data_IF_822670289846
#
_entry.id   IF_822670289846
#
_cell.length_a   1.000
_cell.length_b   1.000
_cell.length_c   1.000
_cell.angle_alpha   90.00
_cell.angle_beta   90.00
_cell.angle_gamma   90.00
#
_symmetry.space_group_name_H-M   'P 1'
#
loop_
_entity.id
_entity.type
_entity.pdbx_description
1 polymer ?
#
# COMPACT_ATOMS: atom_id res chain seq x y z
N UNK A 1 -3.72 -10.88 -19.83
CA UNK A 1 -4.04 -11.16 -18.85
C UNK A 1 -4.49 -12.38 -18.25
N UNK A 2 -4.16 -13.20 -17.52
CA UNK A 2 -4.44 -14.63 -17.29
C UNK A 2 -6.26 -14.37 -16.53
N UNK A 3 -6.87 -15.42 -17.24
CA UNK A 3 -8.50 -15.35 -16.40
C UNK A 3 -8.35 -16.26 -15.99
N UNK A 4 -7.89 -16.02 -14.47
CA UNK A 4 -8.04 -17.07 -13.24
C UNK A 4 -9.71 -17.66 -13.12
N UNK A 5 -10.16 -18.99 -13.13
CA UNK A 5 -10.72 -19.10 -12.84
C UNK A 5 -10.70 -19.70 -11.60
N UNK A 6 -11.57 -20.20 -10.49
CA UNK A 6 -12.10 -20.81 -8.99
C UNK A 6 -11.96 -22.08 -9.45
N UNK A 7 -11.76 -22.92 -7.96
CA UNK A 7 -11.70 -24.48 -8.85
C UNK A 7 -13.27 -25.00 -9.45
N UNK A 8 -14.40 -24.01 -9.03
CA UNK A 8 -15.31 -24.17 -9.64
C UNK A 8 -16.14 -23.64 -11.21
N UNK A 9 -14.55 -23.24 -11.50
CA UNK A 9 -15.06 -22.39 -13.22
C UNK A 9 -15.38 -21.43 -12.51
N UNK A 10 -15.46 -20.52 -12.32
CA UNK A 10 -16.09 -19.30 -11.81
C UNK A 10 -15.10 -18.01 -12.25
N UNK A 11 -14.98 -16.89 -13.47
CA UNK A 11 -14.27 -16.50 -13.11
C UNK A 11 -14.00 -15.49 -11.84
N UNK A 12 -12.54 -15.39 -11.61
CA UNK A 12 -12.33 -14.76 -10.08
C UNK A 12 -11.96 -13.36 -10.41
N UNK A 13 -12.66 -12.53 -9.98
CA UNK A 13 -12.58 -11.37 -9.61
C UNK A 13 -10.82 -10.83 -8.48
N UNK A 14 -10.37 -10.42 -9.45
CA UNK A 14 -9.30 -9.66 -8.83
C UNK A 14 -9.66 -8.94 -7.57
N UNK A 15 -9.24 -8.88 -6.62
CA UNK A 15 -9.40 -7.85 -5.33
C UNK A 15 -9.16 -6.12 -5.53
N UNK A 16 -9.69 -5.41 -5.12
CA UNK A 16 -9.56 -3.77 -5.45
C UNK A 16 -9.42 -3.74 -4.52
N UNK A 17 -8.74 -2.42 -3.95
CA UNK A 17 -9.29 -1.28 -3.22
C UNK A 17 -10.57 -0.64 -3.22
N UNK A 18 -11.31 -0.26 -2.08
CA UNK A 18 -12.67 0.54 -2.21
C UNK A 18 -11.86 2.10 -2.38
N UNK A 19 -12.45 2.36 -3.64
CA UNK A 19 -12.07 3.87 -4.52
C UNK A 19 -13.30 4.27 -4.15
N UNK A 20 -14.16 4.71 -3.59
CA UNK A 20 -15.50 5.39 -3.35
C UNK A 20 -15.40 5.74 -2.45
N UNK A 21 -14.73 5.68 -1.15
CA UNK A 21 -14.71 6.41 0.05
C UNK A 21 -14.36 7.67 -0.21
N UNK A 22 -15.13 8.96 0.32
CA UNK A 22 -14.95 10.07 0.35
C UNK A 22 -13.82 10.33 0.79
N UNK A 23 -13.21 10.01 2.16
CA UNK A 23 -11.75 10.00 2.59
C UNK A 23 -10.36 9.32 1.95
N UNK A 24 -10.30 8.43 0.92
CA UNK A 24 -9.60 7.84 0.01
C UNK A 24 -9.42 8.45 -1.46
N UNK A 25 -10.52 9.26 -1.99
CA UNK A 25 -10.15 9.79 -3.03
C UNK A 25 -9.28 10.51 -3.49
N UNK A 26 -8.15 11.26 -3.08
CA UNK A 26 -7.33 12.12 -3.15
C UNK A 26 -6.10 11.02 -2.88
N UNK A 27 -6.01 10.15 -2.13
CA UNK A 27 -5.34 9.26 -1.83
C UNK A 27 -5.00 8.06 -3.22
N UNK A 28 -6.13 7.88 -3.80
CA UNK A 28 -6.09 6.81 -4.77
C UNK A 28 -6.00 7.75 -6.38
N UNK A 29 -6.60 8.94 -6.17
CA UNK A 29 -6.00 9.73 -7.47
C UNK A 29 -5.01 10.20 -7.85
N UNK A 30 -4.03 10.76 -6.28
CA UNK A 30 -2.96 11.06 -5.99
C UNK A 30 -2.27 9.72 -6.90
N UNK A 31 -1.91 8.58 -6.39
CA UNK A 31 -1.35 7.20 -6.46
C UNK A 31 -1.56 6.91 -8.48
N UNK A 32 -2.83 6.81 -9.43
CA UNK A 32 -2.53 7.09 -10.45
C UNK A 32 -1.62 8.28 -11.41
N UNK A 33 -1.72 9.13 -10.73
CA UNK A 33 -0.19 10.44 -10.71
C UNK A 33 0.89 10.07 -10.56
N UNK A 34 0.70 8.96 -9.85
CA UNK A 34 2.39 8.16 -9.06
C UNK A 34 2.71 9.07 -8.09
N UNK A 35 1.89 9.65 -7.19
CA UNK A 35 2.55 10.59 -6.35
C UNK A 35 1.72 9.95 -4.86
N UNK A 36 2.92 9.03 -4.12
CA UNK A 36 2.59 8.80 -3.15
C UNK A 36 2.19 9.95 -1.93
N UNK A 37 1.03 10.03 -1.54
CA UNK A 37 1.00 10.91 -0.16
C UNK A 37 0.14 10.34 1.11
N UNK A 38 0.11 11.12 1.66
CA UNK A 38 -0.63 11.14 3.47
C UNK A 38 -1.12 12.14 3.65
N UNK A 39 -2.30 11.96 4.47
CA UNK A 39 -2.36 13.64 5.50
C UNK A 39 -1.42 13.87 6.54
N UNK A 40 -1.37 15.06 6.41
CA UNK A 40 -1.00 15.97 7.81
C UNK A 40 -1.80 16.88 8.06
N UNK A 41 -1.76 16.48 9.53
CA UNK A 41 -2.43 17.48 10.86
C UNK A 41 -2.08 18.72 10.85
N UNK A 42 -2.67 19.69 10.27
CA UNK A 42 -2.45 20.94 10.42
C UNK A 42 -2.01 22.10 12.11
N UNK A 43 -2.90 21.00 12.96
CA UNK A 43 -2.67 20.98 14.42
C UNK A 43 -1.83 21.17 14.76
N UNK A 44 -1.23 19.59 14.84
CA UNK A 44 -0.07 18.75 15.48
C UNK A 44 1.23 18.55 14.83
N UNK A 45 0.97 17.91 13.15
CA UNK A 45 2.12 18.40 12.02
C UNK A 45 2.64 16.81 11.91
N UNK A 46 1.41 15.59 13.00
CA UNK A 46 1.91 14.91 12.36
C UNK A 46 1.21 13.73 11.14
N UNK A 47 1.99 13.09 10.50
CA UNK A 47 1.40 12.25 9.48
C UNK A 47 0.42 11.30 9.69
N UNK A 48 -0.37 10.74 8.95
CA UNK A 48 -1.46 10.11 9.09
C UNK A 48 -1.68 9.21 7.50
N UNK A 49 -1.39 7.73 7.01
CA UNK A 49 -1.40 7.61 5.79
C UNK A 49 -2.45 6.59 5.78
N UNK A 50 -2.91 5.75 4.84
CA UNK A 50 -3.91 4.70 4.29
C UNK A 50 -4.21 3.87 5.50
N UNK A 51 -5.40 3.34 6.44
CA UNK A 51 -6.76 4.35 5.74
C UNK A 51 -6.70 5.52 5.97
N UNK A 52 -7.39 6.26 5.05
CA UNK A 52 -7.57 7.73 5.40
C UNK A 52 -8.82 8.20 6.30
N UNK A 53 -8.39 8.83 7.46
CA UNK A 53 -9.42 9.50 8.30
C UNK A 53 -9.94 11.02 7.97
N UNK A 54 -11.24 11.19 8.51
CA UNK A 54 -11.63 11.91 8.94
C UNK A 54 -11.08 13.52 9.71
N UNK A 55 -10.00 12.98 10.55
CA UNK A 55 -9.76 13.28 11.75
C UNK A 55 -8.55 12.58 11.92
N UNK A 56 -7.48 13.60 12.71
CA UNK A 56 -5.88 12.91 12.84
C UNK A 56 -6.57 12.19 14.11
N UNK A 57 -5.66 10.92 14.06
CA UNK A 57 -5.77 10.18 15.02
C UNK A 57 -5.01 10.36 16.52
N UNK A 58 -4.08 11.20 16.38
CA UNK A 58 -3.01 11.71 17.55
C UNK A 58 -4.28 12.82 18.00
N UNK A 59 -4.32 13.92 17.56
CA UNK A 59 -5.13 14.92 17.99
C UNK A 59 -6.61 15.15 17.97
N UNK A 60 -7.18 14.35 17.32
CA UNK A 60 -8.90 14.60 16.72
C UNK A 60 -8.44 15.81 15.83
N UNK A 61 -7.98 16.55 15.67
CA UNK A 61 -8.12 17.92 14.73
C UNK A 61 -9.07 17.36 13.23
N UNK A 62 -9.64 17.85 13.09
CA UNK A 62 -10.24 17.70 11.31
C UNK A 62 -9.68 18.44 10.52
N UNK A 63 -8.71 19.30 10.74
CA UNK A 63 -7.96 20.19 9.74
C UNK A 63 -6.49 19.19 9.38
N UNK A 64 -6.14 18.88 8.24
CA UNK A 64 -5.37 18.29 7.61
C UNK A 64 -5.29 18.90 5.89
N UNK A 65 -4.30 18.72 5.45
CA UNK A 65 -4.26 18.45 4.05
C UNK A 65 -3.33 17.41 3.89
N UNK A 66 -3.09 16.98 2.17
CA UNK A 66 -3.10 15.78 1.69
C UNK A 66 -1.44 16.36 1.09
N UNK A 67 0.05 15.64 1.68
CA UNK A 67 1.06 15.97 1.32
C UNK A 67 2.07 14.93 0.56
N UNK A 68 2.26 15.38 -0.76
CA UNK A 68 3.42 14.51 -0.92
C UNK A 68 4.50 13.82 0.09
N UNK A 69 5.03 12.29 -0.50
CA UNK A 69 6.04 11.70 0.24
C UNK A 69 6.86 11.29 -0.18
N UNK A 70 7.80 11.18 -0.14
CA UNK A 70 9.49 10.72 -0.82
C UNK A 70 9.39 9.44 -1.49
N UNK A 71 8.74 8.91 -0.71
CA UNK A 71 8.59 7.49 -1.14
C UNK A 71 9.64 6.35 -0.65
N UNK A 72 10.44 6.80 -0.11
CA UNK A 72 11.26 6.23 0.94
C UNK A 72 11.00 5.73 1.88
N UNK A 73 11.64 4.67 2.66
CA UNK A 73 11.21 4.07 4.37
C UNK A 73 12.36 3.19 3.88
N UNK A 74 11.52 2.24 5.29
CA UNK A 74 12.49 1.11 6.00
C UNK A 74 11.53 0.23 6.63
N UNK A 75 11.57 -1.48 5.55
CA UNK A 75 10.55 -2.32 6.06
C UNK A 75 10.65 -2.47 7.74
N UNK A 76 9.69 -1.91 8.21
CA UNK A 76 9.05 -2.51 9.94
C UNK A 76 8.83 -3.60 10.70
N UNK A 77 8.27 -4.52 9.50
CA UNK A 77 7.56 -5.71 10.18
C UNK A 77 7.33 -6.64 8.92
N UNK A 78 7.77 -8.02 8.07
CA UNK A 78 6.66 -8.45 7.22
C UNK A 78 6.36 -10.19 7.75
N UNK A 79 5.36 -10.49 6.68
CA UNK A 79 5.16 -11.83 6.90
C UNK A 79 5.93 -12.26 5.37
N UNK A 80 5.74 -13.54 4.99
CA UNK A 80 5.72 -14.39 3.80
C UNK A 80 4.47 -15.11 3.62
N UNK A 81 3.97 -14.86 2.76
CA UNK A 81 2.35 -16.06 2.66
C UNK A 81 2.84 -17.63 1.12
N UNK A 82 3.15 -18.74 1.77
CA UNK A 82 3.36 -19.70 1.18
C UNK A 82 2.17 -20.14 0.47
N UNK A 83 0.99 -20.12 1.01
CA UNK A 83 -0.08 -20.72 0.83
C UNK A 83 -1.47 -19.36 -0.05
N UNK A 84 -1.93 -19.57 -1.21
CA UNK A 84 -2.72 -18.71 -1.85
C UNK A 84 -4.06 -19.31 -0.97
N UNK A 85 -4.76 -18.08 -0.06
CA UNK A 85 -5.42 -17.51 0.97
C UNK A 85 -6.69 -17.17 -0.07
N UNK A 86 -6.63 -16.36 -1.26
CA UNK A 86 -7.63 -16.21 -1.83
C UNK A 86 -7.45 -16.91 -3.30
N UNK A 87 -8.74 -16.76 -4.07
CA UNK A 87 -8.34 -17.30 -5.62
C UNK A 87 -7.31 -16.41 -7.09
N UNK A 88 -7.36 -15.08 -6.20
CA UNK A 88 -6.22 -14.29 -7.35
C UNK A 88 -4.92 -14.00 -7.24
N UNK A 89 -4.69 -14.93 -5.93
CA UNK A 89 -2.93 -15.17 -5.71
C UNK A 89 -2.79 -16.75 -5.94
N UNK A 90 -3.18 -17.29 -6.40
CA UNK A 90 -2.86 -18.90 -7.16
C UNK A 90 -1.82 -18.71 -8.04
N UNK A 91 -0.57 -19.26 -7.55
CA UNK A 91 0.62 -19.34 -8.57
C UNK A 91 1.37 -17.84 -8.34
N UNK A 92 1.10 -17.15 -7.54
CA UNK A 92 1.73 -16.27 -6.84
C UNK A 92 2.56 -15.96 -5.56
N UNK A 93 2.54 -17.62 -5.39
CA UNK A 93 2.99 -17.67 -4.11
C UNK A 93 4.52 -17.89 -4.17
N UNK A 94 5.26 -18.02 -3.11
CA UNK A 94 5.27 -17.31 -2.13
C UNK A 94 5.16 -15.60 -2.64
N UNK A 95 4.46 -14.72 -1.48
CA UNK A 95 4.66 -13.06 -1.58
C UNK A 95 4.85 -12.76 0.13
N UNK A 96 5.21 -11.30 0.26
CA UNK A 96 5.43 -10.80 1.28
C UNK A 96 4.21 -9.89 1.32
N UNK A 97 3.93 -9.58 2.91
CA UNK A 97 3.14 -8.75 2.97
C UNK A 97 4.21 -7.96 4.08
N UNK A 98 4.39 -6.53 3.73
CA UNK A 98 5.16 -5.45 4.97
C UNK A 98 4.65 -4.42 5.11
N UNK A 99 5.26 -3.88 6.39
CA UNK A 99 4.92 -2.66 7.01
C UNK A 99 5.94 -2.05 6.87
N UNK A 100 5.74 -0.69 6.10
CA UNK A 100 7.02 0.17 5.38
C UNK A 100 6.93 1.52 6.29
N UNK A 101 8.21 1.49 7.17
CA UNK A 101 7.92 3.09 7.79
C UNK A 101 8.43 3.93 7.04
N UNK A 102 7.92 4.55 6.37
CA UNK A 102 8.04 5.85 5.60
C UNK A 102 8.63 6.85 6.40
N UNK A 103 9.96 7.74 6.02
CA UNK A 103 11.07 8.64 6.11
C UNK A 103 10.03 9.94 7.00
N UNK A 104 9.18 10.12 6.33
CA UNK A 104 8.01 11.26 7.10
C UNK A 104 7.61 11.05 8.20
N UNK A 105 7.32 9.38 9.04
CA UNK A 105 6.84 8.87 10.00
C UNK A 105 5.73 7.89 9.83
N UNK A 106 4.84 8.04 9.16
CA UNK A 106 3.91 7.00 8.97
C UNK A 106 4.33 5.67 8.71
N UNK A 107 3.55 4.61 8.56
CA UNK A 107 3.50 3.43 8.30
C UNK A 107 2.18 2.68 7.14
N UNK A 108 2.59 2.38 6.23
CA UNK A 108 1.77 2.03 5.34
C UNK A 108 2.21 0.96 4.98
N UNK A 109 1.16 -0.73 4.95
CA UNK A 109 1.01 -1.54 4.54
C UNK A 109 1.28 -2.37 2.76
N UNK A 110 2.36 -3.05 2.19
CA UNK A 110 2.73 -2.88 1.14
C UNK A 110 3.39 -4.16 1.05
N UNK A 111 3.86 -4.25 -0.25
CA UNK A 111 4.67 -6.17 -0.74
C UNK A 111 6.13 -5.04 -1.01
N UNK A 112 7.09 -5.36 -0.77
CA UNK A 112 8.25 -5.22 -1.21
C UNK A 112 8.55 -6.46 -2.47
N UNK A 113 8.91 -5.74 -3.28
CA UNK A 113 8.98 -6.84 -4.90
C UNK A 113 10.16 -6.41 -5.49
N UNK A 114 10.23 -7.08 -6.49
CA UNK A 114 11.98 -6.80 -7.26
C UNK A 114 12.83 -7.34 -6.67
N UNK A 115 12.46 -8.32 -5.67
CA UNK A 115 13.39 -9.18 -4.61
C UNK A 115 12.91 -10.55 -4.39
N UNK A 116 13.42 -11.70 -3.94
CA UNK A 116 12.83 -12.77 -3.72
C UNK A 116 12.45 -12.33 -2.17
N UNK A 117 11.55 -13.45 -1.78
CA UNK A 117 10.78 -12.92 -0.45
C UNK A 117 11.28 -13.41 0.79
N UNK A 118 12.25 -14.15 0.74
CA UNK A 118 13.41 -14.63 1.76
C UNK A 118 14.52 -13.57 1.74
N UNK A 119 14.39 -12.26 0.49
CA UNK A 119 15.47 -11.27 1.06
C UNK A 119 14.90 -10.23 1.39
N UNK A 120 13.99 -10.31 2.11
CA UNK A 120 13.20 -9.28 2.52
C UNK A 120 13.89 -9.27 4.04
N UNK A 121 14.20 -8.03 4.66
CA UNK A 121 14.74 -8.05 6.26
C UNK A 121 14.02 -6.74 6.69
N UNK A 122 14.35 -6.86 8.33
CA UNK A 122 13.56 -6.04 9.03
C UNK A 122 14.70 -4.90 9.10
N UNK A 123 14.28 -3.38 8.83
CA UNK A 123 15.12 -2.23 8.77
C UNK A 123 15.93 -2.23 6.69
N UNK A 124 15.61 -2.91 6.44
CA UNK A 124 16.27 -2.84 4.98
C UNK A 124 15.64 -1.27 4.28
N UNK A 125 16.20 -0.81 3.36
CA UNK A 125 15.83 0.38 2.76
C UNK A 125 15.18 0.00 1.52
N UNK A 126 13.73 0.49 1.58
CA UNK A 126 13.27 0.51 -0.15
C UNK A 126 12.48 1.98 -0.13
N UNK A 127 12.32 2.00 -1.52
CA UNK A 127 11.67 2.94 -2.22
C UNK A 127 10.23 2.65 -2.83
N UNK A 128 9.56 3.34 -3.05
CA UNK A 128 8.21 3.38 -3.83
C UNK A 128 8.36 3.09 -4.97
N UNK A 129 7.53 2.33 -5.65
CA UNK A 129 7.09 2.06 -7.43
C UNK A 129 6.01 1.49 -7.24
N UNK A 130 5.27 1.91 -8.54
CA UNK A 130 4.07 1.97 -8.65
C UNK A 130 3.37 1.27 -9.31
N UNK A 131 2.11 0.18 -9.22
CA UNK A 131 1.45 -0.63 -9.96
C UNK A 131 0.46 -0.41 -10.74
N UNK A 132 0.08 -0.24 -11.40
CA UNK A 132 -1.06 0.56 -12.47
C UNK A 132 -1.66 -0.86 -12.70
N UNK A 133 -2.85 -0.54 -12.49
CA UNK A 133 -3.72 -1.53 -12.80
C UNK A 133 -5.13 -0.39 -13.94
N UNK A 134 -6.54 -1.23 -13.96
CA UNK A 134 -6.98 -0.59 -15.10
C UNK A 134 -7.88 0.54 -14.45
N UNK A 135 -8.40 0.59 -13.21
CA UNK A 135 -9.04 1.51 -12.16
C UNK A 135 -7.87 2.17 -10.91
N UNK A 136 -7.20 1.75 -10.86
CA UNK A 136 -6.23 2.13 -9.69
C UNK A 136 -4.40 2.01 -9.86
N UNK A 137 -3.95 2.66 -9.03
CA UNK A 137 -2.60 2.27 -9.31
C UNK A 137 -2.04 1.68 -7.71
N UNK A 138 -1.49 0.85 -7.36
CA UNK A 138 -0.56 0.33 -6.20
C UNK A 138 0.55 0.89 -5.58
N UNK A 139 0.61 1.33 -4.71
CA UNK A 139 2.07 1.92 -3.98
C UNK A 139 2.75 0.17 -3.69
N UNK A 140 3.43 -0.46 -4.38
CA UNK A 140 4.68 -0.94 -3.86
C UNK A 140 5.90 -0.82 -3.84
N UNK A 141 6.89 -1.38 -2.88
CA UNK A 141 8.57 -1.11 -2.46
C UNK A 141 9.15 -1.80 -3.09
N UNK A 142 10.64 -1.80 -3.22
CA UNK A 142 11.54 -2.35 -4.24
C UNK A 142 12.63 -2.30 -3.02
N UNK A 143 13.88 -2.83 -3.23
CA UNK A 143 14.77 -2.41 -2.63
C UNK A 143 15.60 -0.74 -3.34
N UNK A 144 16.06 -0.22 -2.09
CA UNK A 144 16.33 0.80 -2.43
C UNK A 144 17.88 1.19 -2.82
#
# INVERSE_FOLDING_TARGET
MSDTSDNRGRAVRKVRPFLEELEAKPFWANLREHKLTAQRCKACNKYFTYPPQGSCPHCLSADYEWVPLSGKGKVYSFVTYNRAWHPSYEGKTPYNVSLVDLDEGPRLISNVIECAPDQVKIGMPVEVVYEDNDEYTLPKFRPA
#
